data_IF_038615921723
#
_entry.id   IF_038615921723
#
_cell.length_a   1.000
_cell.length_b   1.000
_cell.length_c   1.000
_cell.angle_alpha   90.00
_cell.angle_beta   90.00
_cell.angle_gamma   90.00
#
_symmetry.space_group_name_H-M   'P 1'
#
loop_
_entity.id
_entity.type
_entity.pdbx_description
1 polymer ?
#
# COMPACT_ATOMS: atom_id res chain seq x y z
N UNK A 1 -72.85 -45.12 -28.41
CA UNK A 1 -73.05 -43.69 -27.75
C UNK A 1 -71.78 -42.84 -27.47
N UNK A 2 -71.27 -42.23 -28.49
CA UNK A 2 -69.59 -41.47 -27.91
C UNK A 2 -69.97 -40.15 -28.31
N UNK A 3 -69.52 -39.30 -27.28
CA UNK A 3 -69.64 -37.52 -27.49
C UNK A 3 -68.56 -37.37 -27.45
N UNK A 4 -67.89 -36.28 -28.43
CA UNK A 4 -66.80 -35.64 -28.35
C UNK A 4 -66.58 -34.33 -27.61
N UNK A 5 -65.13 -34.43 -27.33
CA UNK A 5 -65.07 -33.68 -26.16
C UNK A 5 -64.54 -32.38 -27.05
N UNK A 6 -64.44 -31.29 -27.03
CA UNK A 6 -64.25 -30.03 -27.42
C UNK A 6 -63.11 -29.23 -26.49
N UNK A 7 -61.97 -29.49 -27.41
CA UNK A 7 -60.95 -28.93 -26.58
C UNK A 7 -60.57 -26.89 -27.45
N UNK A 8 -61.00 -26.34 -26.00
CA UNK A 8 -60.54 -25.11 -26.45
C UNK A 8 -59.54 -24.39 -26.10
N UNK A 9 -58.86 -24.27 -27.17
CA UNK A 9 -57.26 -23.93 -27.09
C UNK A 9 -57.33 -22.09 -26.45
N UNK A 10 -57.06 -21.53 -25.55
CA UNK A 10 -57.00 -20.34 -24.89
C UNK A 10 -55.56 -19.93 -25.73
N UNK A 11 -55.81 -18.74 -26.64
CA UNK A 11 -54.71 -18.22 -27.34
C UNK A 11 -54.28 -16.92 -26.46
N UNK A 12 -53.29 -17.37 -25.39
CA UNK A 12 -52.99 -16.33 -24.62
C UNK A 12 -51.34 -15.07 -25.20
N UNK A 13 -52.43 -13.91 -25.53
CA UNK A 13 -51.66 -12.88 -26.00
C UNK A 13 -50.45 -12.14 -24.55
N UNK A 14 -49.20 -12.47 -25.28
CA UNK A 14 -48.39 -11.83 -24.38
C UNK A 14 -48.18 -10.48 -24.54
N UNK A 15 -48.96 -9.30 -23.64
CA UNK A 15 -48.60 -8.37 -23.81
C UNK A 15 -46.65 -7.93 -23.34
N UNK A 16 -45.83 -7.23 -24.12
CA UNK A 16 -44.51 -6.91 -24.13
C UNK A 16 -44.62 -5.52 -23.53
N UNK A 17 -44.72 -4.98 -22.06
CA UNK A 17 -44.09 -3.79 -21.61
C UNK A 17 -42.84 -3.68 -21.80
N UNK A 18 -42.69 -2.03 -22.52
CA UNK A 18 -41.61 -1.53 -22.73
C UNK A 18 -40.84 -1.10 -20.80
N UNK A 19 -39.45 -1.90 -21.16
CA UNK A 19 -38.77 -1.86 -20.24
C UNK A 19 -38.75 -0.11 -20.40
N UNK A 20 -38.55 0.25 -18.70
CA UNK A 20 -38.04 1.15 -18.30
C UNK A 20 -36.39 2.10 -18.61
N UNK A 21 -35.99 2.71 -19.18
CA UNK A 21 -34.94 3.37 -19.12
C UNK A 21 -34.02 2.93 -17.92
N UNK A 22 -32.70 2.45 -17.72
CA UNK A 22 -31.70 2.55 -17.12
C UNK A 22 -31.37 3.52 -16.74
N UNK A 23 -31.70 4.47 -15.04
CA UNK A 23 -31.60 5.51 -14.29
C UNK A 23 -29.77 5.11 -14.11
N UNK A 24 -28.94 5.78 -14.92
CA UNK A 24 -27.50 5.94 -14.91
C UNK A 24 -27.25 6.49 -13.46
N UNK A 25 -26.72 5.80 -12.64
CA UNK A 25 -25.80 5.46 -11.41
C UNK A 25 -25.08 6.80 -11.59
N UNK A 26 -25.57 8.26 -10.31
CA UNK A 26 -24.30 9.62 -10.70
C UNK A 26 -22.97 9.11 -10.62
N UNK A 27 -22.45 9.68 -11.77
CA UNK A 27 -20.80 9.31 -11.84
C UNK A 27 -19.89 10.29 -11.00
N UNK A 28 -20.22 10.06 -9.67
CA UNK A 28 -19.30 11.03 -8.79
C UNK A 28 -17.95 11.64 -9.11
N UNK A 29 -17.01 12.91 -9.04
CA UNK A 29 -16.70 13.37 -9.47
C UNK A 29 -15.26 12.46 -9.68
N UNK A 30 -14.90 11.84 -10.99
CA UNK A 30 -13.65 11.49 -11.25
C UNK A 30 -12.55 12.98 -11.21
N UNK A 31 -11.78 12.13 -9.76
CA UNK A 31 -10.69 13.11 -10.16
C UNK A 31 -9.76 12.60 -10.93
N UNK A 32 -9.68 14.11 -11.57
CA UNK A 32 -8.95 14.61 -13.19
C UNK A 32 -7.31 13.89 -13.11
N UNK A 33 -6.64 13.13 -13.62
CA UNK A 33 -5.51 13.20 -13.80
C UNK A 33 -4.55 14.91 -14.39
N UNK A 34 -3.88 14.58 -13.12
CA UNK A 34 -3.60 16.71 -13.05
C UNK A 34 -2.31 16.05 -13.92
N UNK A 35 -1.68 15.18 -14.60
CA UNK A 35 -0.37 14.63 -14.86
C UNK A 35 0.35 15.44 -14.00
N UNK A 36 0.82 15.91 -12.79
CA UNK A 36 1.74 16.39 -12.12
C UNK A 36 1.98 14.91 -11.25
N UNK A 37 3.15 14.19 -11.29
CA UNK A 37 3.30 12.98 -10.53
C UNK A 37 4.12 13.79 -8.95
N UNK A 38 4.40 13.53 -7.79
CA UNK A 38 5.32 13.19 -7.09
C UNK A 38 5.63 12.05 -6.10
N UNK A 39 6.94 12.14 -5.84
CA UNK A 39 7.57 11.03 -5.27
C UNK A 39 7.90 10.50 -3.68
N UNK A 40 7.60 10.00 -3.00
CA UNK A 40 7.56 9.87 -1.43
C UNK A 40 8.56 8.62 -1.08
N UNK A 41 9.27 8.28 -0.38
CA UNK A 41 10.78 6.74 0.01
C UNK A 41 10.17 6.32 1.16
N UNK A 42 9.18 5.48 1.08
CA UNK A 42 9.63 4.81 3.07
C UNK A 42 9.62 3.41 3.21
N UNK A 43 10.44 3.34 4.23
CA UNK A 43 10.62 2.13 4.86
C UNK A 43 10.22 1.60 5.81
N UNK A 44 9.89 0.01 5.66
CA UNK A 44 8.92 -0.18 6.89
C UNK A 44 8.92 -2.11 6.59
N UNK A 45 10.17 -2.28 7.01
CA UNK A 45 10.95 -3.86 6.73
C UNK A 45 10.76 -4.26 5.35
N UNK A 46 10.27 -5.44 5.04
CA UNK A 46 10.73 -5.97 4.05
C UNK A 46 9.86 -5.19 2.80
N UNK A 47 10.50 -5.06 2.12
CA UNK A 47 9.82 -3.94 1.04
C UNK A 47 8.75 -4.61 -0.07
N UNK A 48 8.43 -5.81 -0.23
CA UNK A 48 7.39 -6.46 -0.66
C UNK A 48 6.15 -6.46 -0.17
N UNK A 49 6.29 -6.27 0.92
CA UNK A 49 5.05 -5.61 1.97
C UNK A 49 4.71 -4.51 1.60
N UNK A 50 5.79 -3.36 1.72
CA UNK A 50 5.45 -2.03 1.59
C UNK A 50 4.87 -1.68 0.74
N UNK A 51 5.70 -2.31 -0.53
CA UNK A 51 5.54 -1.80 -2.05
C UNK A 51 4.05 -2.51 -2.46
N UNK A 52 3.49 -3.65 -1.92
CA UNK A 52 2.16 -4.39 -1.97
C UNK A 52 1.12 -3.15 -1.50
N UNK A 53 1.50 -2.79 -0.31
CA UNK A 53 0.38 -1.70 0.42
C UNK A 53 0.28 -0.61 -0.39
N UNK A 54 1.17 -0.24 -0.61
CA UNK A 54 1.42 1.32 -1.89
C UNK A 54 0.49 1.03 -3.13
N UNK A 55 0.98 -0.13 -3.70
CA UNK A 55 0.21 -0.21 -5.09
C UNK A 55 -1.34 -0.19 -4.92
N UNK A 56 -1.82 -0.83 -3.69
CA UNK A 56 -3.40 -0.90 -3.67
C UNK A 56 -3.60 0.59 -2.96
N UNK A 57 -3.16 1.26 -3.15
CA UNK A 57 -3.89 2.82 -2.21
C UNK A 57 -4.35 3.56 -3.63
N UNK A 58 -5.24 4.00 -3.84
CA UNK A 58 -6.11 5.15 -4.68
C UNK A 58 -5.18 6.58 -4.84
N UNK A 59 -4.60 6.64 -6.15
CA UNK A 59 -3.95 7.75 -6.18
C UNK A 59 -2.41 7.51 -6.01
N UNK A 60 -2.03 6.26 -5.92
CA UNK A 60 -0.50 5.51 -6.37
C UNK A 60 -0.26 5.37 -7.73
N UNK A 61 0.76 5.58 -8.61
CA UNK A 61 0.50 5.54 -9.63
C UNK A 61 1.94 4.47 -9.81
N UNK A 62 2.62 4.63 -9.21
CA UNK A 62 3.95 3.42 -9.05
C UNK A 62 4.19 2.96 -7.89
N UNK A 63 4.89 1.92 -7.45
CA UNK A 63 5.65 1.54 -6.02
C UNK A 63 6.76 0.87 -6.95
N UNK A 64 8.05 1.42 -6.27
CA UNK A 64 9.19 0.59 -6.77
C UNK A 64 10.21 0.08 -5.38
N UNK A 65 10.02 -1.27 -4.94
CA UNK A 65 11.44 -1.71 -4.07
C UNK A 65 13.04 -1.61 -4.39
N UNK A 66 13.27 -0.69 -3.12
CA UNK A 66 15.06 -0.42 -3.79
C UNK A 66 15.54 -0.35 -1.69
N UNK A 67 16.86 0.35 -2.09
CA UNK A 67 17.24 0.61 -0.99
C UNK A 67 17.72 1.92 -0.52
N UNK A 68 17.58 2.62 0.44
CA UNK A 68 17.93 3.97 0.69
C UNK A 68 18.34 3.94 2.37
N UNK A 69 18.99 5.48 2.24
CA UNK A 69 19.80 5.37 3.50
C UNK A 69 21.60 4.86 3.99
N UNK A 70 21.90 4.45 2.97
CA UNK A 70 23.51 4.10 2.59
C UNK A 70 24.30 4.88 2.74
N UNK A 71 25.48 4.14 2.00
CA UNK A 71 26.56 4.97 1.64
C UNK A 71 27.07 4.35 0.13
N UNK A 72 26.87 3.16 0.48
CA UNK A 72 27.06 2.09 -1.17
C UNK A 72 26.45 2.50 -2.58
N UNK A 73 26.99 3.30 -3.40
CA UNK A 73 26.51 2.97 -4.64
C UNK A 73 25.70 1.83 -5.20
N UNK A 74 24.64 2.18 -5.61
CA UNK A 74 24.12 0.74 -6.50
C UNK A 74 24.25 -0.23 -6.04
N UNK A 75 23.56 -0.27 -4.78
CA UNK A 75 24.40 -1.65 -3.77
C UNK A 75 23.09 -3.27 -3.97
N UNK A 76 23.32 -4.20 -4.12
CA UNK A 76 22.56 -5.15 -4.22
C UNK A 76 22.13 -5.59 -2.97
N UNK A 77 20.39 -6.62 -3.38
CA UNK A 77 19.86 -6.67 -2.60
C UNK A 77 20.89 -7.51 -1.66
N UNK A 78 21.79 -8.48 -1.99
CA UNK A 78 22.85 -9.53 -1.01
C UNK A 78 23.61 -8.40 -0.24
N UNK A 79 24.14 -7.65 -0.84
CA UNK A 79 24.96 -6.02 0.21
C UNK A 79 24.23 -5.72 1.28
N UNK A 80 22.66 -5.64 1.28
CA UNK A 80 22.33 -4.50 2.45
C UNK A 80 22.18 -5.47 3.07
N UNK A 81 21.34 -6.94 3.29
CA UNK A 81 20.97 -7.61 3.86
C UNK A 81 22.31 -8.44 4.46
N UNK A 82 23.28 -8.50 3.97
CA UNK A 82 24.81 -9.39 4.61
C UNK A 82 25.21 -7.79 5.96
N UNK A 83 24.71 -6.56 5.61
CA UNK A 83 25.17 -5.45 6.39
C UNK A 83 25.83 -4.56 6.20
N UNK A 84 26.69 -3.64 6.54
CA UNK A 84 27.66 -2.98 6.45
C UNK A 84 27.28 -2.31 5.51
N UNK A 85 26.61 -1.77 4.68
CA UNK A 85 25.93 -0.78 3.96
C UNK A 85 25.79 0.35 4.07
N UNK A 86 24.83 0.32 5.46
CA UNK A 86 23.95 1.36 5.84
C UNK A 86 22.85 1.44 5.12
N UNK A 87 22.51 0.86 4.25
CA UNK A 87 20.88 0.25 3.48
C UNK A 87 20.12 0.09 3.96
N UNK A 88 18.89 0.53 3.96
CA UNK A 88 17.95 -0.45 4.65
C UNK A 88 16.73 -0.41 3.31
N UNK A 89 16.05 -1.28 3.36
CA UNK A 89 14.80 -1.66 2.66
C UNK A 89 14.25 -0.75 2.34
N UNK A 90 13.80 0.11 1.28
CA UNK A 90 12.38 1.08 1.12
C UNK A 90 12.07 0.58 -0.20
N UNK A 91 10.50 1.60 -0.70
CA UNK A 91 9.56 1.80 -1.53
C UNK A 91 9.88 3.03 -1.74
N UNK A 92 9.87 3.65 -3.25
CA UNK A 92 9.65 4.47 -3.72
C UNK A 92 8.51 4.72 -4.36
N UNK A 93 7.42 5.59 -3.93
CA UNK A 93 6.25 5.74 -4.37
C UNK A 93 5.69 6.92 -5.30
N UNK A 94 5.73 7.04 -6.39
CA UNK A 94 5.13 8.38 -7.50
C UNK A 94 3.61 7.76 -6.98
N UNK A 95 3.13 9.07 -6.79
CA UNK A 95 1.99 9.24 -6.56
C UNK A 95 0.94 10.99 -7.44
N UNK A 96 -0.56 10.98 -7.78
CA UNK A 96 -1.11 11.71 -8.10
C UNK A 96 -1.69 12.90 -6.90
N UNK A 97 -0.86 13.92 -6.33
CA UNK A 97 -1.15 14.63 -5.40
C UNK A 97 -2.19 15.56 -5.87
N UNK A 98 -3.56 15.13 -6.67
CA UNK A 98 -5.01 15.15 -6.91
C UNK A 98 -5.03 14.33 -6.47
N UNK A 99 -5.38 13.29 -6.19
CA UNK A 99 -5.89 12.34 -5.98
C UNK A 99 -5.86 12.24 -4.65
N UNK A 100 -4.02 11.63 -4.00
CA UNK A 100 -4.16 11.51 -2.44
C UNK A 100 -2.79 12.36 -2.48
N UNK A 101 -2.74 13.56 -1.35
CA UNK A 101 -1.36 14.37 -0.96
C UNK A 101 -0.59 13.47 -0.13
N UNK A 102 0.55 14.12 -0.09
CA UNK A 102 1.32 13.65 0.56
C UNK A 102 1.51 12.92 1.88
N UNK A 103 0.67 14.41 2.68
CA UNK A 103 0.30 13.70 4.09
C UNK A 103 -0.74 12.64 4.20
N UNK A 104 -1.70 11.98 3.02
CA UNK A 104 -2.97 11.27 3.23
C UNK A 104 -1.55 9.90 3.35
N UNK A 105 -0.54 9.61 2.25
CA UNK A 105 0.09 8.79 2.29
C UNK A 105 1.35 8.51 3.72
N UNK A 106 1.95 9.34 3.91
CA UNK A 106 2.41 9.03 5.07
C UNK A 106 1.16 8.37 6.54
N UNK A 107 -0.20 9.20 6.93
CA UNK A 107 -0.66 8.63 7.51
C UNK A 107 -1.24 6.97 7.09
N UNK A 108 -1.04 6.93 6.35
CA UNK A 108 -1.54 5.33 5.78
C UNK A 108 -0.94 4.41 5.97
N UNK A 109 0.53 4.96 5.63
CA UNK A 109 2.38 4.16 5.76
C UNK A 109 2.19 3.65 7.49
N UNK A 110 1.96 4.66 8.20
CA UNK A 110 2.19 4.27 9.83
C UNK A 110 1.07 3.09 10.51
N UNK A 111 0.11 2.76 9.52
CA UNK A 111 -1.11 2.01 9.69
C UNK A 111 -0.17 0.66 9.14
N UNK A 112 0.63 0.90 8.73
CA UNK A 112 1.47 -0.41 8.06
C UNK A 112 2.41 -1.08 8.73
N UNK A 113 2.80 -0.13 9.50
CA UNK A 113 4.24 -0.89 10.00
C UNK A 113 3.89 -0.76 12.06
N UNK A 114 4.61 -1.40 12.56
CA UNK A 114 4.97 -1.55 13.78
C UNK A 114 5.76 -0.33 14.40
N UNK A 115 5.52 1.49 14.33
CA UNK A 115 6.09 1.65 14.66
C UNK A 115 7.47 1.77 15.95
N UNK A 116 6.96 0.73 16.98
CA UNK A 116 7.03 0.45 18.51
C UNK A 116 8.74 -0.77 18.09
N UNK A 117 8.80 -0.94 17.04
CA UNK A 117 9.97 -2.04 16.86
C UNK A 117 11.09 -1.27 16.40
N UNK A 118 12.31 -1.47 17.20
CA UNK A 118 13.29 -0.81 17.03
C UNK A 118 14.25 -1.48 16.41
N UNK A 119 14.42 -2.92 16.01
CA UNK A 119 14.79 -3.89 15.89
C UNK A 119 14.67 -4.27 14.33
N UNK A 120 13.78 -4.32 13.39
CA UNK A 120 13.02 -4.44 12.51
C UNK A 120 12.03 -4.65 12.39
N UNK A 121 11.02 -5.46 11.53
CA UNK A 121 9.54 -5.37 11.31
C UNK A 121 9.24 -6.87 11.38
N UNK A 122 8.02 -7.55 12.55
CA UNK A 122 7.14 -8.40 12.14
C UNK A 122 8.49 -9.87 12.73
N UNK A 123 8.73 -10.18 11.37
CA UNK A 123 9.45 -11.78 11.53
C UNK A 123 10.82 -10.85 11.08
N UNK A 124 10.91 -10.11 10.14
CA UNK A 124 12.26 -9.95 10.02
C UNK A 124 12.76 -8.87 10.23
N UNK A 125 14.27 -9.36 11.13
CA UNK A 125 15.23 -8.73 12.07
C UNK A 125 16.34 -8.24 11.63
N UNK A 126 16.83 -7.04 12.31
CA UNK A 126 18.25 -6.69 11.87
C UNK A 126 18.04 -5.22 10.95
N UNK A 127 19.20 -4.36 10.66
CA UNK A 127 19.00 -2.94 10.51
C UNK A 127 18.79 -2.44 9.38
N UNK A 128 18.77 -3.75 7.89
CA UNK A 128 18.17 -3.60 6.67
C UNK A 128 16.87 -3.66 6.62
N UNK A 129 15.77 -3.93 7.77
CA UNK A 129 14.73 -3.86 7.97
C UNK A 129 13.89 -2.69 8.98
N UNK A 130 14.97 -1.81 9.00
CA UNK A 130 14.66 -0.54 9.74
C UNK A 130 13.20 0.43 9.36
N UNK A 131 12.76 0.76 9.63
CA UNK A 131 11.73 2.05 9.59
C UNK A 131 12.08 3.08 9.09
N UNK A 132 11.27 4.19 8.21
CA UNK A 132 11.81 5.30 8.23
C UNK A 132 11.11 6.07 7.27
N UNK A 133 10.77 7.01 7.40
CA UNK A 133 10.09 7.99 6.33
C UNK A 133 11.27 8.90 5.36
N UNK A 134 11.49 8.92 4.68
CA UNK A 134 12.46 9.78 3.68
C UNK A 134 11.75 11.14 3.18
N UNK A 135 11.81 12.39 3.65
CA UNK A 135 11.46 13.39 3.36
C UNK A 135 12.10 14.73 2.73
N UNK A 136 11.92 15.10 1.61
CA UNK A 136 12.15 16.57 1.06
C UNK A 136 12.19 17.72 1.93
N UNK A 137 12.85 18.37 2.01
CA UNK A 137 12.60 19.55 2.48
C UNK A 137 10.96 20.32 2.66
N UNK A 138 10.42 20.36 1.66
CA UNK A 138 8.93 20.84 1.86
C UNK A 138 7.55 19.60 1.84
N UNK A 139 8.83 18.22 2.05
CA UNK A 139 7.45 17.52 2.64
C UNK A 139 7.44 17.16 4.25
N UNK A 140 8.79 17.76 4.62
CA UNK A 140 9.06 17.31 6.00
C UNK A 140 8.30 18.03 7.35
N UNK A 141 7.65 18.80 6.98
CA UNK A 141 6.30 19.35 8.12
C UNK A 141 5.14 18.67 8.02
N UNK A 142 4.80 18.21 6.42
CA UNK A 142 3.45 17.22 6.68
C UNK A 142 4.44 16.17 7.32
N UNK A 143 5.00 15.26 6.86
CA UNK A 143 6.11 13.80 7.62
C UNK A 143 6.14 13.86 9.26
N UNK A 144 6.31 15.38 9.79
CA UNK A 144 6.46 15.53 11.33
C UNK A 144 5.29 15.81 11.84
N UNK A 145 4.29 16.67 10.94
CA UNK A 145 2.54 16.34 11.91
C UNK A 145 2.15 15.35 11.63
N UNK A 146 2.37 14.36 10.83
CA UNK A 146 1.60 12.93 10.49
C UNK A 146 2.16 12.52 11.67
N UNK A 147 3.61 11.96 11.60
CA UNK A 147 4.42 11.31 12.82
C UNK A 147 3.97 11.66 13.82
N UNK A 148 4.01 12.56 14.74
CA UNK A 148 3.36 13.35 16.10
C UNK A 148 1.61 13.05 16.39
N UNK A 149 1.27 13.24 15.17
CA UNK A 149 -0.33 12.05 15.28
C UNK A 149 -0.46 10.82 15.83
N UNK A 150 0.10 10.19 14.49
CA UNK A 150 0.74 8.89 14.99
C UNK A 150 1.38 8.67 15.73
N UNK A 151 2.24 9.12 16.76
CA UNK A 151 2.57 8.83 18.17
C UNK A 151 2.05 9.13 19.06
N UNK A 152 0.78 10.18 18.96
CA UNK A 152 0.00 10.50 20.07
C UNK A 152 -0.83 9.39 20.54
N UNK A 153 -1.14 7.93 19.28
CA UNK A 153 -2.26 7.24 19.51
C UNK A 153 -1.75 5.98 19.84
N UNK A 154 -0.26 5.86 20.25
CA UNK A 154 -0.22 4.87 20.89
C UNK A 154 1.55 5.13 21.70
N UNK A 155 1.22 6.35 22.43
CA UNK A 155 1.92 6.94 22.75
C UNK A 155 3.29 7.33 22.67
N UNK A 156 3.61 8.56 22.71
CA UNK A 156 4.85 8.96 22.01
C UNK A 156 6.66 8.38 22.50
N UNK A 157 6.55 8.23 23.68
CA UNK A 157 8.06 7.32 23.92
C UNK A 157 7.99 6.14 23.09
N UNK A 158 6.77 5.44 22.75
CA UNK A 158 7.12 4.19 22.69
C UNK A 158 6.95 4.26 20.34
N UNK A 159 7.29 5.76 19.90
CA UNK A 159 6.97 5.65 18.41
C UNK A 159 8.71 6.06 18.24
N UNK A 160 9.05 5.01 17.70
CA UNK A 160 10.28 4.57 17.29
C UNK A 160 11.11 5.34 15.95
N UNK A 161 9.86 5.13 14.81
CA UNK A 161 10.25 5.23 13.55
C UNK A 161 10.21 6.76 13.59
N UNK A 162 11.74 7.30 12.80
CA UNK A 162 11.33 8.72 12.30
C UNK A 162 11.59 8.99 10.94
N UNK A 163 11.48 10.63 10.52
CA UNK A 163 11.55 11.46 9.55
C UNK A 163 12.65 11.36 9.63
N UNK A 164 13.46 10.78 8.41
CA UNK A 164 14.86 11.52 8.02
C UNK A 164 14.71 12.18 6.70
N UNK A 165 16.43 12.83 6.49
CA UNK A 165 15.95 13.88 4.97
C UNK A 165 16.34 13.26 4.59
N UNK A 166 15.35 13.39 2.98
CA UNK A 166 15.62 13.01 1.37
C UNK A 166 16.78 12.62 0.94
N UNK A 167 17.02 11.25 0.68
CA UNK A 167 18.00 10.94 0.23
C UNK A 167 18.33 9.90 -1.32
N UNK A 168 19.24 9.62 -1.88
CA UNK A 168 19.28 8.54 -2.69
C UNK A 168 18.71 7.50 -3.17
N UNK A 169 17.53 6.90 -3.35
CA UNK A 169 17.21 6.18 -3.66
C UNK A 169 17.91 4.67 -5.09
N UNK A 170 17.88 3.51 -4.80
CA UNK A 170 18.36 2.76 -5.63
C UNK A 170 17.37 1.56 -5.36
N UNK A 171 16.97 1.54 -6.66
CA UNK A 171 16.11 0.25 -6.98
C UNK A 171 16.55 -1.05 -6.75
N UNK A 172 16.00 -2.14 -5.97
CA UNK A 172 15.83 -3.46 -5.99
C UNK A 172 16.28 -4.03 -7.39
N UNK A 173 16.58 -5.11 -7.37
CA UNK A 173 16.79 -6.09 -8.63
C UNK A 173 14.81 -6.15 -9.15
N UNK A 174 15.26 -6.88 -10.41
CA UNK A 174 13.47 -7.16 -11.05
C UNK A 174 13.26 -8.23 -10.51
N UNK A 175 13.50 -9.22 -10.07
CA UNK A 175 12.79 -10.53 -9.30
C UNK A 175 12.42 -9.93 -8.10
N UNK A 176 12.59 -8.64 -7.34
CA UNK A 176 11.85 -7.81 -6.43
C UNK A 176 10.87 -7.07 -6.54
N UNK A 177 10.56 -6.56 -7.79
CA UNK A 177 9.36 -6.22 -7.97
C UNK A 177 8.17 -6.89 -8.14
N UNK A 178 7.29 -6.32 -7.80
CA UNK A 178 5.73 -6.89 -7.84
C UNK A 178 5.83 -8.18 -6.93
N UNK A 179 6.63 -8.34 -6.36
CA UNK A 179 6.76 -9.77 -5.93
C UNK A 179 5.07 -10.46 -5.22
N UNK A 180 4.67 -9.46 -4.48
CA UNK A 180 3.35 -10.16 -3.59
C UNK A 180 2.46 -10.47 -4.80
N UNK A 181 2.49 -9.95 -6.14
CA UNK A 181 1.91 -9.82 -6.90
C UNK A 181 1.71 -11.10 -8.04
N UNK A 182 3.02 -11.45 -8.18
CA UNK A 182 3.56 -11.93 -9.09
C UNK A 182 4.07 -13.53 -8.59
N UNK A 183 4.15 -13.57 -7.21
CA UNK A 183 4.37 -14.74 -6.64
C UNK A 183 3.00 -14.87 -5.21
N UNK A 184 1.71 -14.79 -5.23
CA UNK A 184 0.86 -14.54 -4.52
C UNK A 184 0.88 -15.67 -3.22
N UNK A 185 1.25 -17.27 -3.63
CA UNK A 185 1.19 -18.63 -2.67
C UNK A 185 2.30 -18.12 -1.65
N UNK A 186 3.96 -17.82 -2.25
CA UNK A 186 5.24 -17.21 -1.44
C UNK A 186 4.68 -16.21 -0.78
N UNK A 187 4.38 -15.05 -1.33
CA UNK A 187 3.80 -14.17 -0.62
C UNK A 187 2.53 -14.01 0.56
N UNK A 188 1.28 -14.49 0.11
CA UNK A 188 0.65 -15.00 1.09
C UNK A 188 1.26 -16.11 2.46
N UNK A 189 1.85 -16.85 2.49
CA UNK A 189 2.56 -18.04 3.11
C UNK A 189 3.56 -17.13 4.09
N UNK A 190 4.45 -16.31 3.69
CA UNK A 190 5.20 -15.33 4.12
C UNK A 190 4.63 -14.59 5.78
N UNK A 191 3.66 -13.68 4.89
CA UNK A 191 2.50 -12.44 5.52
C UNK A 191 2.21 -13.52 6.89
N UNK A 192 1.48 -14.49 6.16
CA UNK A 192 1.13 -15.07 7.32
C UNK A 192 1.76 -15.37 8.83
N UNK A 193 3.13 -16.31 8.24
CA UNK A 193 4.23 -16.45 9.50
C UNK A 193 4.58 -15.44 9.92
N UNK A 194 4.98 -14.81 9.32
CA UNK A 194 5.17 -13.35 10.04
C UNK A 194 4.26 -12.65 11.40
N UNK A 195 3.05 -12.78 11.17
CA UNK A 195 1.80 -12.46 12.02
C UNK A 195 1.52 -10.91 11.88
N UNK A 196 1.78 -10.27 10.59
CA UNK A 196 1.73 -8.81 10.00
C UNK A 196 0.07 -8.60 11.08
N UNK A 197 -0.96 -9.04 10.25
CA UNK A 197 -2.15 -8.42 10.81
C UNK A 197 -2.28 -8.62 12.11
N UNK A 198 -1.92 -9.57 12.76
CA UNK A 198 -2.32 -9.48 14.48
C UNK A 198 -1.55 -8.95 15.17
N UNK A 199 -0.17 -8.23 14.88
CA UNK A 199 0.66 -7.27 15.29
C UNK A 199 0.03 -5.71 15.23
N UNK A 200 -0.31 -5.80 13.65
CA UNK A 200 -0.64 -4.31 13.40
C UNK A 200 -2.42 -4.19 14.26
N UNK A 201 -2.87 -5.11 14.32
CA UNK A 201 -4.22 -4.87 15.66
C UNK A 201 -4.15 -4.52 16.88
N UNK A 202 -2.65 -4.91 17.62
CA UNK A 202 -2.29 -4.88 18.40
C UNK A 202 -1.83 -3.02 18.72
N UNK A 203 -1.14 -3.09 17.83
CA UNK A 203 -0.31 -1.66 18.04
C UNK A 203 -1.01 -0.74 17.68
N UNK A 204 -2.19 -0.64 16.39
CA UNK A 204 -3.03 0.53 16.10
C UNK A 204 -4.38 -0.14 16.71
N UNK A 205 -4.93 -1.03 17.06
CA UNK A 205 -6.54 -0.96 17.62
C UNK A 205 -7.20 -1.16 16.47
N UNK A 206 -7.01 -1.62 15.75
CA UNK A 206 -8.28 -1.65 14.42
C UNK A 206 -8.37 -3.16 14.25
#
# INVERSE_FOLDING_TARGET
MSRPLISFIILALAACSPGAPAESAPTGPQARDSGRREVAVFAGGCFWSVESNFEHMPGVVAAVSGFAGGRVANPTYEQVVRGGTGHIEAVQVTFDPARISYRQLVDRFWLTIDPTDPDGQFCDQGPSYATAVFASAAQKPAAEASRRAAAARIGAARFVTPVRDAVRFWPAEAYHQDFARLNPVRYGGYSRFCGRAARLRAVWGE
#
